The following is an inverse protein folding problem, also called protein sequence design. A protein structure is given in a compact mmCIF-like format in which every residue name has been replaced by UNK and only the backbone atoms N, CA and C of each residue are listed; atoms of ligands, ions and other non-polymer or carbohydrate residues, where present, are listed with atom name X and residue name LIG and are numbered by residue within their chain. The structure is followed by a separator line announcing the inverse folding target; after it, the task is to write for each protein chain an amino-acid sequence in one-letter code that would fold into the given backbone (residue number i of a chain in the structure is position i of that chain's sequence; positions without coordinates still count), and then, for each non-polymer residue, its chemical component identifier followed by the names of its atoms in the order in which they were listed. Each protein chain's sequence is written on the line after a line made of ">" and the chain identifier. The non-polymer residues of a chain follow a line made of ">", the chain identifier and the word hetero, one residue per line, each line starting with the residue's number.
data_IF_805552920077
#
_entry.id   IF_805552920077
#
_cell.length_a   1.000
_cell.length_b   1.000
_cell.length_c   1.000
_cell.angle_alpha   90.00
_cell.angle_beta   90.00
_cell.angle_gamma   90.00
#
_symmetry.space_group_name_H-M   'P 1'
#
loop_
_entity.id
_entity.type
_entity.pdbx_description
1 polymer ?
#
# COMPACT_ATOMS: atom_id res chain seq x y z
N UNK A 1 75.24 56.71 28.37
CA UNK A 1 75.51 55.70 27.86
C UNK A 1 74.66 54.43 27.79
N UNK A 2 74.79 53.96 26.19
CA UNK A 2 74.42 52.54 26.33
C UNK A 2 72.85 52.07 26.17
N UNK A 3 72.32 51.59 25.12
CA UNK A 3 70.84 50.92 24.44
C UNK A 3 70.33 50.08 24.35
N UNK A 4 69.06 49.24 24.55
CA UNK A 4 67.99 48.14 23.69
C UNK A 4 66.92 47.82 24.69
N UNK A 5 65.74 48.44 24.01
CA UNK A 5 64.82 48.07 23.16
C UNK A 5 64.21 46.85 23.98
N UNK A 6 62.90 46.99 24.27
CA UNK A 6 61.67 46.69 23.55
C UNK A 6 61.18 45.26 23.84
N UNK A 7 60.02 44.47 24.10
CA UNK A 7 58.74 44.43 23.75
C UNK A 7 57.46 44.39 24.86
N UNK A 8 56.45 45.31 25.05
CA UNK A 8 55.13 45.70 24.05
C UNK A 8 54.21 44.19 25.02
N UNK A 9 52.76 44.63 25.19
CA UNK A 9 52.24 46.06 25.74
C UNK A 9 50.86 45.97 26.26
N UNK A 10 50.46 46.32 27.41
CA UNK A 10 49.14 47.28 27.54
C UNK A 10 47.99 46.01 27.76
N UNK A 11 47.25 46.37 28.97
CA UNK A 11 46.71 47.08 29.76
C UNK A 11 45.35 48.07 29.11
N UNK A 12 44.83 48.75 29.92
CA UNK A 12 43.98 48.43 30.91
C UNK A 12 42.23 48.77 31.26
N UNK A 13 41.64 48.21 31.80
CA UNK A 13 40.45 48.56 32.75
C UNK A 13 39.29 49.43 32.20
N UNK A 14 38.27 49.04 33.19
CA UNK A 14 37.07 49.86 33.27
C UNK A 14 35.81 50.87 32.05
N UNK A 15 34.99 50.53 32.03
CA UNK A 15 33.92 51.00 33.53
C UNK A 15 31.97 50.51 32.60
N UNK A 16 31.60 50.09 33.98
CA UNK A 16 30.16 49.90 33.21
C UNK A 16 29.09 51.34 32.66
N UNK A 17 28.39 50.93 32.55
CA UNK A 17 27.22 52.18 32.12
C UNK A 17 25.94 50.79 32.31
N UNK A 18 24.70 52.09 32.75
CA UNK A 18 23.79 51.50 32.49
C UNK A 18 22.91 51.61 30.85
N UNK A 19 22.30 50.22 30.56
CA UNK A 19 21.44 50.84 29.13
C UNK A 19 19.79 50.60 29.85
N UNK A 20 19.08 51.57 29.34
CA UNK A 20 17.77 51.38 29.42
C UNK A 20 17.12 50.17 28.66
N UNK A 21 16.20 49.51 28.88
CA UNK A 21 15.54 48.10 28.81
C UNK A 21 14.56 48.66 27.78
N UNK A 22 14.53 48.97 26.38
CA UNK A 22 13.52 48.55 25.71
C UNK A 22 13.29 47.09 25.12
N UNK A 23 12.27 46.79 25.77
CA UNK A 23 11.49 45.73 25.37
C UNK A 23 10.71 45.18 23.89
N UNK A 24 12.26 44.80 23.47
CA UNK A 24 11.75 44.16 22.13
C UNK A 24 11.15 43.00 21.95
N UNK A 25 10.15 43.10 21.80
CA UNK A 25 9.11 41.60 21.47
C UNK A 25 9.98 40.67 20.89
N UNK A 26 10.37 39.86 20.94
CA UNK A 26 11.30 38.66 19.65
C UNK A 26 9.44 37.92 19.53
N UNK A 27 8.87 38.93 18.39
CA UNK A 27 7.68 37.78 18.09
C UNK A 27 8.69 36.84 17.51
N UNK A 28 8.02 35.42 17.74
CA UNK A 28 8.31 34.94 17.10
C UNK A 28 7.63 34.20 16.17
N UNK A 29 8.25 34.55 14.92
CA UNK A 29 7.91 34.55 13.72
C UNK A 29 6.88 33.17 13.56
N UNK A 30 5.86 32.59 13.79
CA UNK A 30 5.12 31.47 13.30
C UNK A 30 5.51 31.78 11.47
N UNK A 31 6.40 31.16 11.24
CA UNK A 31 5.86 31.07 10.05
C UNK A 31 4.88 29.74 9.46
N UNK A 32 3.37 30.57 9.77
CA UNK A 32 2.08 29.80 9.01
C UNK A 32 2.92 29.86 7.58
N UNK A 33 3.19 28.87 7.06
CA UNK A 33 3.27 28.80 5.86
C UNK A 33 2.70 28.92 5.25
N UNK A 34 2.74 30.23 4.20
CA UNK A 34 1.47 30.51 3.09
C UNK A 34 1.25 29.27 2.41
N UNK A 35 -0.28 28.65 2.61
CA UNK A 35 -1.26 28.29 1.84
C UNK A 35 -0.72 28.89 0.60
N UNK A 36 0.15 28.12 -0.57
CA UNK A 36 0.38 28.80 -1.73
C UNK A 36 -1.36 28.74 -2.81
N UNK A 37 -1.34 30.00 -2.81
CA UNK A 37 -3.19 29.70 -3.72
C UNK A 37 -2.45 28.65 -4.49
N UNK A 38 -3.06 28.06 -4.76
CA UNK A 38 -2.31 26.77 -5.86
C UNK A 38 -3.44 27.09 -7.01
N UNK A 39 -2.95 26.97 -8.15
CA UNK A 39 -3.70 27.78 -9.18
C UNK A 39 -4.71 26.83 -9.79
N UNK A 40 -6.09 27.55 -10.32
CA UNK A 40 -7.20 26.60 -10.50
C UNK A 40 -7.33 26.95 -12.07
N UNK A 41 -7.52 25.24 -12.66
CA UNK A 41 -7.73 25.36 -13.65
C UNK A 41 -9.45 24.36 -14.34
N UNK A 42 -10.07 25.13 -14.29
CA UNK A 42 -11.44 24.24 -14.65
C UNK A 42 -11.73 23.92 -16.03
N UNK A 43 -11.87 22.59 -15.95
CA UNK A 43 -12.29 21.74 -16.85
C UNK A 43 -13.89 21.88 -17.74
N UNK A 44 -13.88 22.25 -19.16
CA UNK A 44 -15.05 22.54 -19.48
C UNK A 44 -16.51 21.53 -19.45
N UNK A 45 -15.99 20.39 -19.23
CA UNK A 45 -16.87 19.58 -18.90
C UNK A 45 -16.14 18.16 -18.34
N UNK A 46 -16.64 16.73 -18.26
CA UNK A 46 -16.51 16.14 -17.76
C UNK A 46 -15.86 15.14 -18.63
N UNK A 47 -15.85 15.40 -20.06
CA UNK A 47 -15.32 14.45 -21.01
C UNK A 47 -13.72 14.33 -21.07
N UNK A 48 -13.55 13.05 -21.37
CA UNK A 48 -11.83 12.92 -21.39
C UNK A 48 -11.14 13.83 -22.21
N UNK A 49 -11.44 14.59 -23.21
CA UNK A 49 -10.97 15.55 -23.87
C UNK A 49 -10.76 16.59 -23.32
N UNK A 50 -12.14 17.03 -22.75
CA UNK A 50 -11.61 18.15 -21.71
C UNK A 50 -11.01 18.36 -20.60
N UNK A 51 -11.25 17.71 -19.88
CA UNK A 51 -10.31 17.13 -18.56
C UNK A 51 -8.99 17.03 -19.00
N UNK A 52 -8.22 16.11 -19.87
CA UNK A 52 -6.86 16.27 -20.54
C UNK A 52 -6.44 17.65 -21.15
N UNK A 53 -7.38 18.29 -21.26
CA UNK A 53 -6.47 19.89 -21.71
C UNK A 53 -6.66 20.56 -21.10
N UNK A 54 -7.57 20.74 -19.62
CA UNK A 54 -6.79 21.65 -18.63
C UNK A 54 -6.22 20.91 -18.08
N UNK A 55 -5.58 19.23 -17.71
CA UNK A 55 -4.40 18.96 -17.62
C UNK A 55 -3.22 19.23 -18.50
N UNK A 56 -3.04 19.31 -19.42
CA UNK A 56 -2.18 19.65 -20.07
C UNK A 56 -1.33 21.41 -20.33
N UNK A 57 -2.82 22.02 -19.71
CA UNK A 57 -2.20 23.26 -19.64
C UNK A 57 -2.44 23.83 -17.99
N UNK A 58 -2.04 22.98 -17.21
CA UNK A 58 -1.85 22.90 -15.53
C UNK A 58 -0.33 22.73 -15.96
N UNK A 59 0.04 23.37 -14.55
CA UNK A 59 1.38 23.61 -14.18
C UNK A 59 1.47 22.75 -13.16
N UNK A 60 2.83 22.25 -12.29
CA UNK A 60 3.22 21.44 -10.81
C UNK A 60 2.56 23.11 -9.86
N UNK A 61 1.61 21.99 -9.26
CA UNK A 61 1.09 22.88 -7.86
C UNK A 61 -0.34 22.72 -8.32
N UNK A 62 -1.09 22.82 -9.23
CA UNK A 62 -2.33 23.07 -9.99
C UNK A 62 -3.27 22.10 -9.69
N UNK A 63 -4.63 22.73 -9.19
CA UNK A 63 -5.90 22.02 -9.16
C UNK A 63 -6.86 22.22 -10.29
N UNK A 64 -6.55 21.05 -11.40
CA UNK A 64 -7.37 20.74 -12.23
C UNK A 64 -9.04 20.15 -11.33
N UNK A 65 -9.88 21.39 -11.61
CA UNK A 65 -11.44 21.28 -11.38
C UNK A 65 -12.39 20.65 -12.35
N UNK A 66 -12.33 18.80 -12.56
CA UNK A 66 -13.40 18.79 -12.81
C UNK A 66 -15.10 18.95 -12.66
N UNK A 67 -16.18 19.24 -13.74
CA UNK A 67 -17.38 19.63 -13.47
C UNK A 67 -18.92 18.56 -12.96
N UNK A 68 -19.27 18.85 -12.31
CA UNK A 68 -20.37 17.44 -12.28
C UNK A 68 -21.00 17.17 -13.71
N UNK A 69 -21.01 16.15 -13.97
CA UNK A 69 -21.53 15.20 -14.98
C UNK A 69 -21.49 13.81 -15.21
N UNK A 70 -21.87 13.16 -16.35
CA UNK A 70 -21.94 11.62 -16.29
C UNK A 70 -21.34 11.45 -17.35
N UNK A 71 -20.00 11.04 -17.75
CA UNK A 71 -18.89 11.38 -18.98
C UNK A 71 -18.52 9.57 -19.32
N UNK A 72 -18.63 8.87 -20.23
CA UNK A 72 -18.40 7.79 -21.13
C UNK A 72 -16.96 8.34 -21.19
N UNK A 73 -15.98 7.81 -20.38
CA UNK A 73 -14.14 8.04 -21.28
C UNK A 73 -13.85 6.53 -21.74
N UNK A 74 -13.81 6.49 -23.56
CA UNK A 74 -13.41 5.61 -24.54
C UNK A 74 -11.61 5.56 -24.44
N UNK A 75 -11.06 6.51 -23.51
CA UNK A 75 -9.48 6.78 -23.44
C UNK A 75 -9.31 7.41 -22.49
N UNK A 76 -7.64 7.18 -21.71
CA UNK A 76 -7.95 7.26 -20.12
C UNK A 76 -6.91 9.22 -20.48
N UNK A 77 -7.18 9.66 -19.35
CA UNK A 77 -6.30 11.47 -18.83
C UNK A 77 -4.90 10.35 -18.87
N UNK A 78 -4.07 11.45 -18.98
CA UNK A 78 -2.50 11.01 -19.02
C UNK A 78 -1.93 12.20 -18.07
N UNK A 79 -1.11 12.31 -16.95
CA UNK A 79 -0.72 13.47 -16.17
C UNK A 79 0.92 12.96 -15.64
N UNK A 80 1.51 11.93 -16.30
CA UNK A 80 2.96 11.60 -16.08
C UNK A 80 3.73 12.69 -16.01
N UNK A 81 4.04 12.66 -14.74
CA UNK A 81 5.36 13.49 -14.92
C UNK A 81 5.11 15.02 -13.88
N UNK A 82 3.61 15.41 -13.46
CA UNK A 82 2.86 16.43 -13.26
C UNK A 82 2.94 16.37 -11.76
N UNK A 83 2.61 17.04 -11.29
CA UNK A 83 2.24 17.48 -9.56
C UNK A 83 1.07 18.21 -9.66
N UNK A 84 -0.24 17.90 -9.82
CA UNK A 84 -1.36 18.05 -9.53
C UNK A 84 -2.13 17.30 -9.34
N UNK A 85 -3.28 18.03 -8.59
CA UNK A 85 -4.58 17.52 -8.19
C UNK A 85 -5.75 17.38 -9.25
N UNK A 86 -5.93 16.50 -9.54
CA UNK A 86 -7.31 15.83 -10.32
C UNK A 86 -8.27 16.12 -9.27
N UNK A 87 -9.25 16.86 -9.62
CA UNK A 87 -10.32 16.63 -8.64
C UNK A 87 -12.15 16.68 -9.29
N UNK A 88 -12.70 16.21 -9.07
CA UNK A 88 -13.93 15.75 -9.53
C UNK A 88 -15.10 16.87 -8.43
N UNK A 89 -16.35 17.21 -8.74
CA UNK A 89 -17.10 18.15 -7.89
C UNK A 89 -17.72 17.04 -6.89
N UNK A 90 -17.14 15.80 -6.83
CA UNK A 90 -17.82 15.06 -5.70
C UNK A 90 -17.61 13.73 -5.83
N UNK A 91 -18.28 12.84 -4.91
CA UNK A 91 -18.60 11.40 -5.12
C UNK A 91 -20.37 11.24 -5.89
N UNK A 92 -20.55 10.58 -6.64
CA UNK A 92 -21.90 10.18 -7.47
C UNK A 92 -22.34 12.40 -7.81
N UNK A 93 -21.00 12.87 -8.71
CA UNK A 93 -21.32 13.94 -8.86
C UNK A 93 -20.37 14.40 -9.94
N UNK A 94 -19.33 13.65 -10.06
CA UNK A 94 -18.55 13.40 -11.48
C UNK A 94 -18.46 12.46 -11.28
N UNK A 95 -18.99 11.49 -12.35
CA UNK A 95 -19.46 10.18 -12.53
C UNK A 95 -18.71 9.88 -13.87
N UNK A 96 -17.89 9.03 -14.12
CA UNK A 96 -16.54 8.74 -14.78
C UNK A 96 -17.12 7.20 -15.34
N UNK A 97 -17.62 6.73 -16.31
CA UNK A 97 -17.99 5.04 -17.08
C UNK A 97 -16.65 4.74 -17.43
N UNK A 98 -15.80 3.82 -17.41
CA UNK A 98 -14.99 3.22 -18.27
C UNK A 98 -15.38 2.49 -19.11
N UNK A 99 -15.07 3.29 -19.96
CA UNK A 99 -15.08 2.05 -21.66
C UNK A 99 -14.18 2.22 -22.66
N UNK A 100 -12.84 2.86 -21.88
CA UNK A 100 -11.33 2.24 -22.53
C UNK A 100 -11.09 0.80 -22.90
N UNK A 101 -10.41 0.59 -24.07
CA UNK A 101 -9.86 -0.70 -24.52
C UNK A 101 -9.40 -1.47 -23.28
N UNK A 102 -9.06 -2.66 -23.93
CA UNK A 102 -8.12 -3.79 -22.59
C UNK A 102 -7.04 -4.02 -23.12
N UNK A 103 -6.02 -2.98 -24.17
CA UNK A 103 -4.56 -3.09 -24.44
C UNK A 103 -4.07 -2.86 -22.50
N UNK A 104 -3.01 -3.35 -22.79
CA UNK A 104 -1.76 -2.90 -21.59
C UNK A 104 -1.97 -1.51 -21.30
N UNK A 105 -2.54 -0.65 -20.61
CA UNK A 105 -2.62 0.72 -20.60
C UNK A 105 -3.70 1.52 -20.41
N UNK A 106 -4.92 1.00 -21.29
CA UNK A 106 -6.03 1.40 -21.71
C UNK A 106 -6.46 1.80 -20.34
N UNK A 107 -6.65 2.57 -20.02
CA UNK A 107 -7.04 2.84 -18.37
C UNK A 107 -7.75 4.44 -18.43
N UNK A 108 -8.88 4.27 -17.60
CA UNK A 108 -9.38 5.71 -17.37
C UNK A 108 -8.28 7.14 -16.82
N UNK A 109 -7.69 6.31 -16.37
CA UNK A 109 -6.64 7.40 -15.40
C UNK A 109 -4.83 6.71 -15.71
N UNK A 110 -4.03 6.98 -16.20
CA UNK A 110 -2.65 6.12 -16.42
C UNK A 110 -1.44 7.52 -15.71
N UNK A 111 -1.03 7.05 -15.08
CA UNK A 111 0.43 8.39 -14.46
C UNK A 111 1.73 7.31 -14.46
N UNK A 112 2.56 7.78 -15.92
CA UNK A 112 3.52 7.07 -15.06
C UNK A 112 4.42 8.12 -14.48
N UNK A 113 4.75 8.50 -13.21
CA UNK A 113 5.49 9.35 -12.97
C UNK A 113 6.95 9.44 -12.07
N UNK A 114 7.31 10.68 -11.01
CA UNK A 114 8.64 10.55 -10.73
C UNK A 114 8.92 10.83 -9.15
N UNK A 115 9.79 11.08 -8.34
CA UNK A 115 9.36 11.01 -6.97
C UNK A 115 9.49 12.38 -6.51
N UNK A 116 9.86 13.17 -7.48
CA UNK A 116 9.69 14.43 -6.94
C UNK A 116 7.99 15.19 -7.97
N UNK A 117 7.34 14.22 -7.97
CA UNK A 117 5.88 14.67 -8.40
C UNK A 117 4.47 14.09 -7.67
N UNK A 118 4.56 14.68 -6.81
CA UNK A 118 3.38 14.19 -6.20
C UNK A 118 2.44 14.08 -6.65
N UNK A 119 1.20 13.68 -6.52
CA UNK A 119 -0.27 13.98 -7.18
C UNK A 119 -1.51 14.22 -6.45
N UNK A 120 -2.33 14.31 -6.50
CA UNK A 120 -3.85 13.93 -5.77
C UNK A 120 -4.93 13.58 -7.03
N UNK A 121 -6.17 12.59 -6.33
CA UNK A 121 -6.56 12.34 -7.26
C UNK A 121 -8.07 12.07 -6.60
N UNK A 122 -9.01 12.55 -6.43
CA UNK A 122 -9.80 12.86 -5.35
C UNK A 122 -11.58 13.34 -5.86
N UNK A 123 -12.76 13.14 -5.61
CA UNK A 123 -14.10 13.17 -5.37
C UNK A 123 -14.31 12.71 -6.79
N UNK A 124 -13.97 12.22 -7.54
CA UNK A 124 -15.17 10.97 -8.20
C UNK A 124 -15.45 9.64 -8.12
N UNK A 125 -16.62 9.95 -8.64
CA UNK A 125 -17.38 7.94 -8.95
C UNK A 125 -16.40 7.67 -10.02
N UNK A 126 -15.95 6.27 -9.96
CA UNK A 126 -15.88 5.48 -11.27
C UNK A 126 -16.59 4.39 -11.08
N UNK A 127 -17.08 4.09 -12.56
CA UNK A 127 -18.25 2.84 -12.83
C UNK A 127 -17.92 2.00 -14.14
N UNK A 128 -18.93 1.11 -14.43
CA UNK A 128 -18.89 0.63 -15.81
C UNK A 128 -18.15 -0.90 -15.84
N UNK A 129 -17.27 -1.23 -17.02
CA UNK A 129 -17.16 -2.85 -16.98
C UNK A 129 -15.76 -2.80 -17.34
N UNK A 130 -14.16 -2.97 -16.75
CA UNK A 130 -13.21 -3.00 -16.83
C UNK A 130 -12.67 -4.77 -17.59
N UNK A 131 -12.27 -4.84 -18.19
CA UNK A 131 -11.35 -5.98 -18.52
C UNK A 131 -10.60 -6.04 -17.52
N UNK A 132 -9.41 -6.50 -17.11
CA UNK A 132 -8.12 -6.85 -16.24
C UNK A 132 -7.28 -6.02 -15.85
N UNK A 133 -7.57 -4.26 -16.42
CA UNK A 133 -6.15 -3.93 -16.69
C UNK A 133 -6.50 -2.68 -15.09
N UNK A 134 -7.53 -2.27 -14.52
CA UNK A 134 -7.34 -0.77 -13.96
C UNK A 134 -8.50 -0.02 -14.23
N UNK A 135 -8.70 0.75 -12.69
CA UNK A 135 -9.50 2.19 -13.06
C UNK A 135 -8.10 3.05 -13.35
N UNK A 136 -7.49 3.10 -11.82
CA UNK A 136 -6.30 3.83 -12.02
C UNK A 136 -5.06 3.04 -12.05
N UNK A 137 -4.40 3.11 -12.95
CA UNK A 137 -3.01 2.78 -13.33
C UNK A 137 -1.73 3.53 -12.83
N UNK A 138 -1.07 3.23 -11.86
CA UNK A 138 0.38 4.03 -11.32
C UNK A 138 1.65 3.20 -11.60
N UNK A 139 2.52 4.09 -12.01
CA UNK A 139 4.14 3.39 -12.36
C UNK A 139 4.88 3.89 -11.98
N UNK A 140 6.07 4.08 -13.00
CA UNK A 140 7.50 4.55 -12.61
C UNK A 140 8.18 4.76 -11.07
N UNK A 141 8.81 5.97 -11.01
CA UNK A 141 9.23 5.84 -9.46
C UNK A 141 8.35 6.99 -8.68
N UNK A 142 6.96 6.74 -8.65
CA UNK A 142 6.11 7.73 -8.40
C UNK A 142 5.73 7.40 -6.49
N UNK A 143 6.06 8.51 -6.39
CA UNK A 143 5.97 8.67 -4.85
C UNK A 143 4.84 9.76 -4.09
N UNK A 144 4.45 10.09 -3.37
CA UNK A 144 3.96 10.73 -1.95
C UNK A 144 2.18 11.35 -2.72
N UNK A 145 1.77 10.47 -3.60
CA UNK A 145 0.45 10.33 -4.06
C UNK A 145 -0.88 9.90 -3.18
N UNK A 146 -1.84 10.90 -3.74
CA UNK A 146 -3.01 10.54 -2.74
C UNK A 146 -4.12 10.36 -3.43
N UNK A 147 -4.94 9.18 -2.99
CA UNK A 147 -5.91 9.22 -4.02
C UNK A 147 -7.41 8.65 -2.98
N UNK A 148 -7.91 9.71 -2.92
CA UNK A 148 -9.27 10.05 -1.60
C UNK A 148 -10.49 10.72 -2.28
N UNK A 149 -11.48 10.05 -1.33
CA UNK A 149 -12.67 10.96 -1.63
C UNK A 149 -13.46 10.26 -2.69
N UNK A 150 -12.68 9.29 -3.09
CA UNK A 150 -13.51 8.47 -4.75
C UNK A 150 -14.84 7.54 -4.15
N UNK A 151 -14.96 7.29 -5.16
CA UNK A 151 -16.18 5.60 -5.04
C UNK A 151 -15.63 4.85 -6.58
N UNK A 152 -15.59 3.75 -6.35
CA UNK A 152 -15.12 2.49 -6.78
C UNK A 152 -16.97 1.96 -7.23
N UNK A 153 -17.57 2.05 -8.25
CA UNK A 153 -18.53 0.68 -8.35
C UNK A 153 -18.04 -0.08 -9.65
N UNK A 154 -17.28 -1.08 -9.32
CA UNK A 154 -16.60 -1.85 -10.88
C UNK A 154 -17.46 -3.67 -10.55
N UNK A 155 -17.48 -3.45 -11.74
CA UNK A 155 -18.07 -4.92 -11.69
C UNK A 155 -16.65 -5.83 -11.72
N UNK A 156 -15.83 -6.08 -12.52
CA UNK A 156 -15.07 -6.62 -12.94
C UNK A 156 -13.61 -5.50 -13.48
N UNK A 157 -12.43 -6.20 -13.31
CA UNK A 157 -11.29 -5.67 -13.32
C UNK A 157 -10.81 -4.75 -12.34
N UNK A 158 -9.67 -4.79 -12.15
CA UNK A 158 -8.67 -3.76 -10.84
C UNK A 158 -9.52 -2.75 -10.86
N UNK A 159 -9.48 -1.47 -9.64
CA UNK A 159 -9.68 -0.12 -9.20
C UNK A 159 -8.47 0.44 -9.20
N UNK A 160 -7.19 0.10 -8.68
CA UNK A 160 -6.19 0.98 -8.42
C UNK A 160 -5.05 0.12 -8.79
N UNK A 161 -4.23 -0.07 -9.35
CA UNK A 161 -2.94 -0.99 -9.40
C UNK A 161 -1.53 -0.38 -9.83
N UNK A 162 -0.96 -0.98 -9.15
CA UNK A 162 0.20 -0.39 -10.12
C UNK A 162 1.75 -0.87 -10.56
N UNK A 163 2.29 -1.25 -10.89
CA UNK A 163 3.70 -1.53 -11.48
C UNK A 163 4.91 -0.69 -10.90
N UNK A 164 6.16 -1.25 -10.59
CA UNK A 164 7.48 -0.55 -10.12
C UNK A 164 7.41 0.58 -8.63
N UNK A 165 8.40 0.53 -7.91
CA UNK A 165 8.41 0.90 -6.70
C UNK A 165 7.79 2.48 -6.73
N UNK A 166 6.49 2.28 -6.22
CA UNK A 166 5.87 3.45 -6.14
C UNK A 166 4.90 3.69 -4.51
N UNK A 167 4.95 4.11 -3.56
CA UNK A 167 4.24 4.39 -2.67
C UNK A 167 3.35 5.71 -2.14
N UNK A 168 2.32 5.60 -1.57
CA UNK A 168 1.30 6.67 -1.64
C UNK A 168 0.49 6.37 -0.49
N UNK A 169 -1.00 7.32 -0.40
CA UNK A 169 -1.69 6.55 0.43
C UNK A 169 -2.98 6.47 -0.31
N UNK A 170 -4.01 5.68 -0.01
CA UNK A 170 -5.51 5.42 -0.46
C UNK A 170 -6.47 5.99 0.88
N UNK A 171 -7.20 6.83 0.41
CA UNK A 171 -7.94 7.14 2.17
C UNK A 171 -9.36 7.52 2.09
N UNK A 172 -10.28 7.65 2.99
CA UNK A 172 -11.88 7.87 2.55
C UNK A 172 -12.35 7.18 1.16
N UNK A 173 -12.15 6.47 0.70
CA UNK A 173 -12.50 6.10 -0.84
C UNK A 173 -13.71 4.65 -0.16
N UNK A 174 -14.43 4.51 -1.30
CA UNK A 174 -15.44 3.65 -1.33
C UNK A 174 -15.53 2.26 -2.27
N UNK A 175 -15.00 1.22 -2.25
CA UNK A 175 -15.23 0.25 -3.24
C UNK A 175 -16.23 -0.42 -2.82
N UNK A 176 -17.38 -0.83 -3.56
CA UNK A 176 -18.54 -0.97 -3.99
C UNK A 176 -19.22 -2.23 -5.28
N UNK A 177 -19.85 -2.74 -5.43
CA UNK A 177 -20.96 -3.36 -6.33
C UNK A 177 -20.61 -4.76 -6.16
N UNK A 178 -19.97 -5.88 -7.32
CA UNK A 178 -19.83 -7.43 -7.35
C UNK A 178 -18.61 -7.40 -7.81
N UNK A 179 -17.66 -8.20 -6.97
CA UNK A 179 -16.05 -8.48 -7.47
C UNK A 179 -16.35 -9.73 -8.60
N UNK A 180 -15.33 -9.32 -9.73
CA UNK A 180 -15.05 -10.40 -10.43
C UNK A 180 -13.27 -10.25 -10.44
N UNK A 181 -12.70 -9.45 -9.69
CA UNK A 181 -11.31 -9.05 -9.69
C UNK A 181 -11.35 -8.19 -8.19
N UNK A 182 -9.75 -8.14 -8.04
CA UNK A 182 -9.28 -8.16 -7.00
C UNK A 182 -9.23 -6.23 -7.16
N UNK A 183 -9.54 -5.61 -5.85
CA UNK A 183 -9.83 -3.97 -5.77
C UNK A 183 -8.95 -3.20 -6.13
N UNK A 184 -7.71 -3.35 -5.29
CA UNK A 184 -6.68 -3.00 -5.27
C UNK A 184 -5.27 -4.67 -5.43
N UNK A 185 -4.03 -3.52 -6.31
CA UNK A 185 -3.15 -4.51 -6.64
C UNK A 185 -1.91 -3.66 -5.81
N UNK A 186 -1.41 -4.26 -5.33
CA UNK A 186 0.36 -4.08 -4.90
C UNK A 186 1.03 -4.73 -5.57
N UNK A 187 1.61 -4.27 -7.08
CA UNK A 187 3.39 -4.54 -7.12
C UNK A 187 3.98 -3.72 -7.48
N UNK A 188 6.02 -4.54 -7.02
CA UNK A 188 6.64 -3.26 -6.67
C UNK A 188 7.41 -3.41 -8.15
N UNK A 189 8.86 -3.55 -8.33
CA UNK A 189 9.90 -3.86 -9.14
C UNK A 189 10.59 -4.90 -8.90
N UNK A 190 9.64 -6.06 -7.94
CA UNK A 190 10.15 -7.10 -8.20
C UNK A 190 11.21 -7.82 -7.45
N UNK A 191 12.38 -8.41 -7.88
CA UNK A 191 14.05 -8.83 -7.78
C UNK A 191 14.50 -7.86 -7.23
N UNK A 192 14.47 -6.62 -7.77
CA UNK A 192 14.52 -4.99 -6.82
C UNK A 192 14.14 -4.42 -5.83
N UNK A 193 13.30 -5.13 -5.44
CA UNK A 193 12.67 -4.38 -4.42
C UNK A 193 12.47 -5.40 -3.29
N UNK A 194 12.89 -7.15 -3.65
CA UNK A 194 13.94 -7.70 -2.63
C UNK A 194 14.98 -7.77 -2.69
N UNK A 195 15.90 -6.60 -3.04
CA UNK A 195 17.20 -6.22 -2.69
C UNK A 195 17.20 -5.14 -1.55
N UNK A 196 16.33 -4.30 -1.82
CA UNK A 196 15.96 -3.65 -0.31
C UNK A 196 15.44 -3.94 1.11
N UNK A 197 16.19 -3.28 2.02
CA UNK A 197 15.39 -3.23 3.60
C UNK A 197 13.75 -3.48 4.27
N UNK A 198 14.04 -4.62 4.99
CA UNK A 198 12.35 -4.21 5.31
C UNK A 198 12.26 -2.77 6.18
N UNK A 199 10.99 -2.61 5.80
CA UNK A 199 10.48 -1.08 5.93
C UNK A 199 9.50 -0.86 6.49
N UNK A 200 9.36 -1.70 7.84
CA UNK A 200 7.60 -1.72 8.60
C UNK A 200 7.71 -0.48 9.17
N UNK A 201 6.37 0.06 9.70
CA UNK A 201 6.17 0.99 10.17
C UNK A 201 7.02 2.37 10.10
N UNK A 202 7.25 2.54 8.18
CA UNK A 202 7.84 3.53 7.91
C UNK A 202 6.90 4.15 6.40
N UNK A 203 7.44 5.18 5.97
CA UNK A 203 6.39 5.52 5.00
C UNK A 203 6.67 5.10 3.62
N UNK A 204 7.35 3.83 3.54
CA UNK A 204 8.22 3.69 2.02
C UNK A 204 7.19 1.94 1.76
N UNK A 205 6.02 2.42 1.81
CA UNK A 205 4.49 1.35 1.59
C UNK A 205 3.37 1.95 0.90
N UNK A 206 2.84 0.87 0.36
CA UNK A 206 1.17 1.89 -0.23
C UNK A 206 0.46 1.55 0.94
N UNK A 207 -0.45 2.65 1.46
CA UNK A 207 -0.91 2.60 2.85
C UNK A 207 -2.44 2.65 1.89
N UNK A 208 -3.59 1.88 2.51
CA UNK A 208 -4.91 2.19 2.53
C UNK A 208 -5.27 2.07 4.17
N UNK A 209 -5.93 3.35 4.40
CA UNK A 209 -6.62 3.92 5.46
C UNK A 209 -8.03 4.40 4.92
N UNK A 210 -8.82 4.45 6.40
CA UNK A 210 -9.86 4.76 6.56
C UNK A 210 -11.34 4.43 5.29
N UNK A 211 -10.99 3.55 4.66
CA UNK A 211 -11.44 3.23 3.57
C UNK A 211 -12.66 2.28 3.83
N UNK A 212 -13.95 2.44 2.92
CA UNK A 212 -15.26 1.20 2.80
C UNK A 212 -15.18 0.41 1.88
N UNK A 213 -15.38 -0.60 2.41
CA UNK A 213 -15.24 -2.05 0.79
C UNK A 213 -16.98 -2.67 1.69
N UNK A 214 -17.51 -2.58 0.94
CA UNK A 214 -19.27 -2.86 0.56
C UNK A 214 -20.02 -4.03 -0.67
N UNK A 215 -19.89 -5.32 -0.02
CA UNK A 215 -20.10 -5.88 -1.11
C UNK A 215 -21.15 -6.74 -0.80
N UNK A 216 -22.03 -7.27 -1.65
CA UNK A 216 -23.01 -8.07 -1.45
C UNK A 216 -22.46 -9.75 -1.29
N UNK A 217 -21.55 -10.10 -2.19
CA UNK A 217 -21.25 -11.05 -1.88
C UNK A 217 -20.14 -11.23 -1.93
N UNK A 218 -19.34 -12.55 -1.25
CA UNK A 218 -17.79 -12.80 -1.55
C UNK A 218 -17.41 -13.54 -1.90
N UNK A 219 -16.22 -13.29 -2.70
CA UNK A 219 -15.39 -14.32 -3.47
C UNK A 219 -14.00 -13.78 -3.16
N UNK A 220 -13.43 -15.12 -2.42
CA UNK A 220 -12.34 -15.10 -1.94
C UNK A 220 -11.14 -15.13 -2.89
N UNK A 221 -11.06 -14.88 -3.73
CA UNK A 221 -10.12 -15.32 -5.04
C UNK A 221 -10.27 -13.46 -5.49
N UNK A 222 -11.18 -12.72 -5.27
CA UNK A 222 -11.17 -11.40 -5.40
C UNK A 222 -11.54 -10.42 -3.85
N UNK A 223 -10.02 -10.08 -4.06
CA UNK A 223 -10.02 -9.50 -2.43
C UNK A 223 -9.78 -7.61 -2.47
N UNK A 224 -9.72 -7.55 -1.29
CA UNK A 224 -9.67 -5.81 -1.10
C UNK A 224 -8.52 -5.14 -1.52
N UNK A 225 -7.20 -6.27 -1.05
CA UNK A 225 -6.07 -5.73 -1.52
C UNK A 225 -5.27 -7.55 -1.57
N UNK A 226 -4.58 -7.02 -2.79
CA UNK A 226 -3.61 -8.86 -3.36
C UNK A 226 -2.60 -7.69 -3.67
N UNK A 227 -1.20 -8.49 -3.71
CA UNK A 227 -0.22 -7.69 -3.60
C UNK A 227 1.04 -8.90 -3.85
N UNK A 228 1.96 -8.39 -4.90
CA UNK A 228 3.01 -9.86 -5.05
C UNK A 228 3.97 -9.02 -6.09
N UNK A 229 5.06 -9.47 -6.62
CA UNK A 229 6.53 -8.39 -7.37
C UNK A 229 7.21 -7.95 -6.28
N UNK A 230 6.86 -8.36 -4.58
CA UNK A 230 7.94 -7.60 -3.72
C UNK A 230 6.95 -6.51 -3.41
N UNK A 231 5.91 -6.70 -3.46
CA UNK A 231 4.46 -5.63 -3.12
C UNK A 231 5.08 -5.54 -1.68
N UNK A 232 4.60 -3.88 -1.10
CA UNK A 232 4.85 -3.54 0.61
C UNK A 232 3.30 -2.71 0.97
N UNK A 233 2.70 -3.01 1.92
CA UNK A 233 1.55 -2.41 1.66
C UNK A 233 1.33 -2.21 3.28
N UNK A 234 0.45 -0.84 4.03
CA UNK A 234 -0.36 -0.88 5.08
C UNK A 234 -1.87 -0.50 4.75
N UNK A 235 -2.45 -1.58 5.76
CA UNK A 235 -3.86 -2.03 5.20
C UNK A 235 -4.39 -1.72 6.82
N UNK A 236 -5.19 -0.35 6.89
CA UNK A 236 -5.14 0.14 8.70
C UNK A 236 -6.71 0.72 8.63
N UNK A 237 -7.26 0.53 10.06
CA UNK A 237 -8.81 1.53 10.20
C UNK A 237 -10.08 1.09 9.05
N UNK A 238 -10.10 0.23 8.35
CA UNK A 238 -10.49 0.21 7.06
C UNK A 238 -11.64 -0.78 7.67
N UNK A 239 -12.93 -0.27 6.58
CA UNK A 239 -13.88 -1.44 7.30
C UNK A 239 -14.62 -2.21 6.38
N UNK A 240 -14.73 -3.33 5.88
CA UNK A 240 -14.62 -4.27 4.96
C UNK A 240 -16.41 -5.31 5.27
N UNK A 241 -17.04 -5.36 4.46
CA UNK A 241 -18.18 -6.30 4.55
C UNK A 241 -18.20 -7.47 3.04
N UNK A 242 -18.19 -8.43 3.47
CA UNK A 242 -18.01 -9.57 2.97
C UNK A 242 -17.19 -9.60 1.37
N UNK A 243 -15.94 -9.33 1.91
CA UNK A 243 -14.31 -9.05 1.27
C UNK A 243 -13.77 -9.45 2.19
N UNK A 244 -12.46 -9.97 1.62
CA UNK A 244 -11.82 -10.86 2.04
C UNK A 244 -10.00 -9.98 1.74
N UNK A 245 -8.70 -10.31 1.91
CA UNK A 245 -7.64 -9.57 1.87
C UNK A 245 -6.56 -11.04 1.34
N UNK A 246 -5.85 -11.03 0.15
CA UNK A 246 -5.04 -11.74 -0.05
C UNK A 246 -3.54 -11.31 -0.60
N UNK A 247 -2.42 -12.43 -0.65
CA UNK A 247 -1.27 -12.05 -1.14
C UNK A 247 -0.94 -12.89 -2.02
N UNK A 248 0.28 -12.99 -2.78
CA UNK A 248 0.57 -14.16 -3.66
C UNK A 248 2.09 -14.23 -3.08
N UNK A 249 3.06 -15.67 -3.23
CA UNK A 249 4.04 -16.40 -3.34
C UNK A 249 4.50 -16.39 -4.40
N UNK A 250 5.42 -16.88 -4.92
CA UNK A 250 6.04 -16.90 -6.00
C UNK A 250 4.95 -17.73 -7.28
N UNK A 251 5.02 -18.45 -6.56
CA UNK A 251 3.79 -19.51 -7.69
C UNK A 251 2.90 -18.96 -8.24
N UNK A 252 2.10 -17.48 -8.26
CA UNK A 252 0.87 -17.18 -9.04
C UNK A 252 1.82 -16.51 -10.40
N UNK A 253 2.86 -15.98 -10.48
CA UNK A 253 3.33 -15.40 -11.77
C UNK A 253 4.91 -15.52 -11.72
N UNK A 254 5.37 -15.14 -12.63
CA UNK A 254 7.32 -15.32 -12.96
C UNK A 254 7.93 -14.59 -12.25
N UNK A 255 7.45 -13.46 -11.74
CA UNK A 255 7.81 -12.53 -10.46
C UNK A 255 7.83 -12.78 -8.93
N UNK A 256 8.61 -12.47 -8.13
CA UNK A 256 8.79 -12.87 -6.58
C UNK A 256 7.01 -12.06 -5.90
N UNK A 257 7.28 -13.03 -4.43
CA UNK A 257 5.94 -12.72 -3.80
C UNK A 257 5.94 -11.50 -3.34
N UNK A 258 5.07 -11.16 -2.40
CA UNK A 258 4.71 -10.16 -1.82
C UNK A 258 6.19 -9.96 -0.86
N UNK A 259 6.66 -8.53 -0.34
CA UNK A 259 7.62 -8.36 0.59
C UNK A 259 7.18 -8.24 1.68
N UNK A 260 6.45 -7.30 1.95
CA UNK A 260 5.79 -7.04 3.43
C UNK A 260 4.15 -6.42 3.64
N UNK A 261 3.97 -6.48 4.44
CA UNK A 261 2.71 -6.09 5.39
C UNK A 261 2.49 -5.66 6.46
N UNK A 262 1.46 -4.71 6.57
CA UNK A 262 1.03 -4.38 8.17
C UNK A 262 -0.30 -4.15 8.01
N UNK A 263 -0.90 -4.86 8.70
CA UNK A 263 -2.90 -5.21 8.35
C UNK A 263 -3.46 -4.75 10.51
N UNK A 264 -4.01 -3.51 10.51
CA UNK A 264 -3.94 -3.73 11.60
C UNK A 264 -5.24 -2.66 12.20
N UNK A 265 -6.19 -2.96 12.61
CA UNK A 265 -6.94 -2.14 13.40
C UNK A 265 -8.27 -1.64 12.26
N UNK A 266 -8.16 -3.18 11.63
CA UNK A 266 -9.26 -3.22 10.71
C UNK A 266 -10.70 -3.58 11.03
N UNK A 267 -11.89 -3.67 10.44
CA UNK A 267 -13.40 -4.33 10.84
C UNK A 267 -13.54 -4.67 9.73
N UNK A 268 -13.34 -6.03 9.79
CA UNK A 268 -13.94 -7.22 8.64
C UNK A 268 -14.87 -7.91 9.32
N UNK A 269 -16.70 -7.80 8.49
CA UNK A 269 -17.54 -8.33 8.64
C UNK A 269 -17.92 -9.43 7.26
N UNK A 270 -18.49 -10.39 7.91
CA UNK A 270 -19.32 -11.12 6.95
C UNK A 270 -20.57 -11.10 7.12
N UNK A 271 -21.71 -10.65 6.26
CA UNK A 271 -22.96 -10.36 6.61
C UNK A 271 -23.68 -11.44 5.37
N UNK A 272 -24.23 -12.57 6.20
CA UNK A 272 -24.95 -13.24 5.57
C UNK A 272 -24.21 -14.75 4.73
N UNK A 273 -22.68 -14.24 4.64
CA UNK A 273 -21.74 -14.81 3.45
C UNK A 273 -20.83 -15.59 4.59
N UNK A 274 -20.38 -16.47 3.96
CA UNK A 274 -18.91 -17.27 4.40
C UNK A 274 -17.92 -17.46 3.71
N UNK A 275 -16.75 -16.58 4.09
CA UNK A 275 -15.62 -17.21 3.98
C UNK A 275 -14.81 -18.10 4.34
N UNK A 276 -13.97 -18.87 3.90
CA UNK A 276 -12.88 -20.01 4.50
C UNK A 276 -11.42 -19.24 4.87
N UNK A 277 -11.65 -17.74 4.62
CA UNK A 277 -10.04 -16.57 5.32
C UNK A 277 -11.02 -15.60 5.47
N UNK A 278 -10.08 -14.83 6.45
CA UNK A 278 -9.94 -13.43 6.54
C UNK A 278 -9.23 -12.68 5.48
N UNK A 279 -7.80 -13.12 6.36
CA UNK A 279 -6.56 -12.21 5.04
C UNK A 279 -5.85 -13.50 5.04
N UNK A 280 -5.65 -13.67 3.87
CA UNK A 280 -5.05 -14.85 2.99
C UNK A 280 -3.50 -15.00 3.05
N UNK A 281 -2.57 -15.35 3.42
CA UNK A 281 -1.24 -14.71 3.20
C UNK A 281 -0.10 -15.79 2.66
N UNK A 282 0.50 -15.28 1.31
CA UNK A 282 1.72 -15.99 1.04
C UNK A 282 2.94 -15.52 0.36
N UNK A 283 4.14 -16.01 1.47
CA UNK A 283 4.62 -15.11 1.24
C UNK A 283 5.14 -13.66 2.41
N UNK A 284 6.59 -13.12 2.13
CA UNK A 284 6.81 -12.18 2.86
C UNK A 284 6.51 -11.92 4.24
N UNK A 285 6.97 -10.97 5.19
CA UNK A 285 6.79 -11.24 6.56
C UNK A 285 5.82 -9.40 7.04
N UNK A 286 5.67 -9.18 8.35
CA UNK A 286 4.89 -8.15 8.54
C UNK A 286 4.38 -7.97 10.30
N UNK A 287 3.30 -7.67 10.00
CA UNK A 287 2.57 -7.37 11.18
C UNK A 287 1.11 -7.79 10.95
N UNK A 288 -0.19 -8.13 11.86
CA UNK A 288 -1.15 -8.55 11.53
C UNK A 288 -2.20 -8.05 13.26
N UNK A 289 -2.40 -7.05 13.43
CA UNK A 289 -3.11 -6.44 15.22
C UNK A 289 -4.57 -5.77 15.24
N UNK A 290 -4.98 -5.88 16.05
CA UNK A 290 -6.21 -5.16 16.69
C UNK A 290 -7.04 -5.20 15.34
N UNK A 291 -7.06 -6.39 14.80
CA UNK A 291 -8.20 -6.56 13.63
C UNK A 291 -9.70 -7.55 14.62
N UNK A 292 -10.86 -6.67 13.66
CA UNK A 292 -12.15 -7.45 14.24
C UNK A 292 -12.45 -7.82 13.21
N UNK A 293 -12.92 -9.83 13.21
CA UNK A 293 -13.96 -10.17 12.66
C UNK A 293 -15.16 -10.34 13.24
N UNK A 294 -16.11 -10.21 12.30
CA UNK A 294 -17.44 -10.02 13.06
C UNK A 294 -18.40 -11.10 11.91
N UNK A 295 -19.16 -11.75 12.64
CA UNK A 295 -20.19 -12.50 11.92
C UNK A 295 -21.37 -12.04 11.80
N UNK A 296 -22.40 -11.69 11.02
CA UNK A 296 -23.62 -11.43 11.15
C UNK A 296 -24.77 -11.81 10.45
N UNK A 297 -25.71 -12.53 10.69
CA UNK A 297 -26.74 -13.21 9.73
C UNK A 297 -26.61 -14.44 9.47
N UNK A 298 -26.05 -15.24 9.89
CA UNK A 298 -25.64 -16.15 9.47
C UNK A 298 -24.50 -16.43 8.80
N UNK A 299 -23.12 -15.10 8.74
CA UNK A 299 -21.66 -15.24 7.99
C UNK A 299 -21.08 -16.08 8.79
N UNK A 300 -20.04 -16.15 8.11
CA UNK A 300 -18.94 -17.02 9.02
C UNK A 300 -17.28 -16.87 7.95
N UNK A 301 -16.39 -16.79 9.29
CA UNK A 301 -15.05 -16.86 8.98
C UNK A 301 -14.34 -18.66 9.61
N UNK A 302 -14.13 -19.27 8.39
CA UNK A 302 -13.69 -20.17 8.78
C UNK A 302 -12.32 -20.43 9.62
N UNK A 303 -11.37 -19.73 9.12
CA UNK A 303 -9.51 -19.08 9.63
C UNK A 303 -9.69 -18.10 9.02
N UNK A 304 -10.39 -17.05 10.47
CA UNK A 304 -9.80 -15.68 9.79
C UNK A 304 -8.12 -15.39 9.40
N UNK A 305 -7.11 -15.45 9.78
CA UNK A 305 -6.26 -15.58 9.41
C UNK A 305 -5.33 -16.36 9.17
N UNK A 306 -4.55 -16.65 7.90
CA UNK A 306 -4.35 -18.04 6.90
C UNK A 306 -3.15 -17.76 6.22
N UNK A 307 -1.87 -18.99 6.78
CA UNK A 307 -0.70 -18.50 6.06
C UNK A 307 -0.37 -19.57 4.98
N UNK A 308 0.10 -19.71 4.01
CA UNK A 308 0.78 -20.77 3.29
C UNK A 308 2.55 -20.31 2.48
N UNK A 309 2.69 -21.38 1.86
CA UNK A 309 3.54 -21.89 0.72
C UNK A 309 3.14 -22.53 -0.56
N UNK A 310 3.13 -22.47 -1.52
CA UNK A 310 2.55 -23.04 -2.45
C UNK A 310 3.73 -23.99 -2.79
N UNK A 311 4.91 -23.36 -2.83
CA UNK A 311 6.66 -24.09 -3.21
C UNK A 311 6.36 -24.97 -2.08
N UNK A 312 6.19 -24.97 -1.04
CA UNK A 312 6.30 -26.05 -0.13
C UNK A 312 5.30 -27.59 -0.31
N UNK A 313 4.82 -27.68 -1.96
CA UNK A 313 4.12 -28.91 -2.21
C UNK A 313 4.48 -29.44 -3.23
N UNK A 314 5.07 -30.78 -3.41
CA UNK A 314 5.38 -31.00 -5.28
C UNK A 314 3.83 -30.60 -6.11
N UNK A 315 2.91 -31.01 -6.02
CA UNK A 315 1.77 -31.37 -6.38
C UNK A 315 1.25 -30.15 -6.77
N UNK A 316 0.83 -29.22 -6.01
CA UNK A 316 0.85 -28.03 -6.33
C UNK A 316 2.09 -26.96 -7.36
N UNK A 317 3.10 -27.66 -6.94
CA UNK A 317 4.13 -26.86 -7.96
C UNK A 317 3.61 -27.27 -9.32
N UNK A 318 3.96 -28.46 -9.50
CA UNK A 318 3.31 -28.85 -11.50
C UNK A 318 2.25 -28.40 -11.36
N UNK A 319 0.99 -28.11 -10.82
CA UNK A 319 -0.45 -27.43 -11.56
C UNK A 319 -0.07 -25.84 -11.22
N UNK A 320 0.86 -25.05 -10.86
CA UNK A 320 0.77 -23.51 -10.20
C UNK A 320 1.92 -23.03 -10.90
N UNK A 321 3.23 -23.88 -10.39
CA UNK A 321 4.55 -22.96 -10.13
C UNK A 321 5.14 -23.27 -11.70
N UNK A 322 5.14 -24.76 -11.48
CA UNK A 322 6.44 -24.91 -12.62
C UNK A 322 5.77 -23.89 -13.87
N UNK A 323 4.73 -23.25 -14.37
CA UNK A 323 4.50 -23.10 -15.55
C UNK A 323 5.24 -21.86 -15.83
N UNK A 324 5.25 -21.06 -14.68
CA UNK A 324 6.05 -19.92 -14.01
C UNK A 324 7.75 -19.82 -13.99
N UNK A 325 8.07 -21.40 -14.05
CA UNK A 325 9.89 -21.91 -14.23
C UNK A 325 9.92 -22.11 -12.19
N UNK A 326 9.19 -22.11 -11.37
CA UNK A 326 9.76 -22.35 -10.18
C UNK A 326 9.42 -24.05 -9.60
N UNK A 327 10.53 -24.01 -9.26
CA UNK A 327 10.62 -25.50 -8.83
C UNK A 327 9.63 -25.88 -7.31
N UNK A 328 9.47 -26.82 -6.52
CA UNK A 328 9.29 -27.03 -5.53
C UNK A 328 11.01 -26.92 -4.60
N UNK A 329 10.33 -26.33 -3.39
CA UNK A 329 10.98 -26.24 -2.22
C UNK A 329 11.14 -27.60 -1.42
N UNK A 330 11.92 -28.44 -1.86
CA UNK A 330 12.53 -29.74 -1.33
C UNK A 330 13.69 -30.28 -1.17
N UNK A 331 14.48 -29.06 -0.97
CA UNK A 331 16.08 -29.38 -0.85
C UNK A 331 16.82 -29.45 -1.64
N UNK A 332 16.32 -29.69 -3.31
CA UNK A 332 17.06 -29.76 -4.41
C UNK A 332 17.48 -27.67 -5.41
N UNK A 333 16.29 -27.27 -4.91
CA UNK A 333 16.49 -25.74 -5.69
C UNK A 333 16.95 -25.23 -4.87
N UNK A 334 17.88 -24.29 -5.64
CA UNK A 334 19.28 -23.76 -5.29
C UNK A 334 18.51 -22.06 -5.19
N UNK A 335 17.43 -21.96 -5.63
CA UNK A 335 16.19 -20.63 -5.55
C UNK A 335 16.17 -20.29 -3.74
N UNK A 336 16.53 -21.51 -2.89
CA UNK A 336 15.98 -21.44 -1.46
C UNK A 336 17.43 -21.87 -0.73
N UNK A 337 16.96 -21.43 0.87
CA UNK A 337 18.45 -21.16 1.54
C UNK A 337 19.06 -22.55 2.32
N UNK A 338 17.97 -24.00 1.53
CA UNK A 338 18.45 -25.11 1.70
C UNK A 338 19.12 -25.50 3.56
N UNK A 339 18.74 -24.50 4.41
CA UNK A 339 19.34 -24.82 5.70
C UNK A 339 18.96 -26.37 6.46
N UNK A 340 18.07 -26.91 5.55
CA UNK A 340 17.92 -28.81 5.87
C UNK A 340 17.17 -29.11 4.52
N UNK A 341 16.82 -30.80 4.94
CA UNK A 341 16.96 -31.30 3.62
C UNK A 341 15.29 -30.95 2.84
N UNK A 342 14.58 -30.32 3.75
CA UNK A 342 12.71 -30.25 3.19
C UNK A 342 13.40 -28.25 2.34
N UNK A 343 14.47 -27.95 2.46
CA UNK A 343 14.65 -26.60 1.53
C UNK A 343 14.53 -25.61 1.99
N UNK A 344 14.42 -25.69 3.29
CA UNK A 344 13.76 -23.94 4.04
C UNK A 344 14.91 -23.67 4.13
N UNK A 345 14.40 -22.24 4.29
CA UNK A 345 13.89 -21.37 4.16
C UNK A 345 13.36 -21.31 2.34
N UNK A 346 12.17 -21.62 1.79
CA UNK A 346 12.05 -21.42 0.54
C UNK A 346 12.04 -20.07 0.51
N UNK A 347 12.24 -19.40 -1.00
CA UNK A 347 12.37 -18.26 -1.85
C UNK A 347 10.87 -17.55 -1.19
N UNK A 348 11.18 -16.82 -0.26
CA UNK A 348 9.94 -15.26 0.03
C UNK A 348 8.75 -15.94 0.71
N UNK A 349 9.28 -17.49 1.58
CA UNK A 349 8.14 -17.53 2.52
C UNK A 349 8.11 -16.60 3.43
N UNK A 350 6.99 -16.89 4.08
CA UNK A 350 6.68 -16.33 5.63
C UNK A 350 7.54 -16.47 6.40
N UNK A 351 7.85 -15.46 7.01
CA UNK A 351 8.77 -15.06 7.69
C UNK A 351 10.39 -15.42 7.01
N UNK A 352 10.32 -14.45 5.67
CA UNK A 352 11.52 -14.11 4.95
C UNK A 352 11.42 -12.71 5.02
N UNK A 353 12.30 -12.28 4.29
CA UNK A 353 12.98 -10.82 3.91
C UNK A 353 14.05 -10.46 2.96
N UNK A 354 14.43 -9.81 2.47
CA UNK A 354 15.61 -9.20 1.64
C UNK A 354 16.94 -9.96 2.24
N UNK A 355 18.04 -10.89 1.54
CA UNK A 355 19.30 -11.21 2.11
C UNK A 355 20.34 -9.86 2.32
N UNK A 356 20.38 -9.35 3.28
CA UNK A 356 21.31 -7.81 3.40
C UNK A 356 22.46 -8.54 3.38
N UNK A 357 22.96 -9.21 4.24
CA UNK A 357 24.28 -9.71 4.45
C UNK A 357 24.90 -10.53 3.28
N UNK A 358 24.47 -10.64 2.29
CA UNK A 358 24.52 -11.17 1.25
C UNK A 358 25.33 -12.40 1.16
N UNK A 359 24.81 -13.08 2.10
CA UNK A 359 25.49 -15.00 2.29
C UNK A 359 24.44 -15.81 1.22
N UNK A 360 23.67 -15.46 0.13
CA UNK A 360 22.74 -16.06 -0.18
C UNK A 360 21.56 -16.68 0.02
N UNK A 361 21.16 -16.42 1.29
CA UNK A 361 19.93 -16.76 2.22
C UNK A 361 19.19 -15.60 2.46
N UNK A 362 17.94 -15.48 2.12
CA UNK A 362 17.20 -14.58 2.87
C UNK A 362 16.98 -14.42 4.54
N UNK A 363 16.88 -13.27 4.94
CA UNK A 363 17.34 -12.79 6.31
C UNK A 363 15.94 -13.22 6.95
N UNK A 364 15.71 -13.94 8.23
CA UNK A 364 14.98 -14.31 8.97
C UNK A 364 14.32 -13.19 9.56
N UNK A 365 13.15 -13.14 9.20
CA UNK A 365 12.29 -11.98 9.92
C UNK A 365 10.68 -12.20 9.77
N UNK A 366 10.58 -12.92 11.30
CA UNK A 366 9.36 -13.59 11.65
C UNK A 366 7.91 -12.83 11.38
N UNK A 367 7.08 -13.36 10.84
CA UNK A 367 5.66 -12.53 11.09
C UNK A 367 5.28 -12.54 12.39
N UNK A 368 4.70 -11.12 13.30
CA UNK A 368 3.78 -11.17 14.08
C UNK A 368 2.51 -10.82 14.00
N UNK A 369 1.80 -11.86 15.12
CA UNK A 369 -0.01 -11.25 14.99
C UNK A 369 0.26 -11.08 16.44
N UNK A 370 -0.72 -10.27 16.76
CA UNK A 370 -1.59 -10.04 18.06
C UNK A 370 -2.87 -9.58 18.30
N UNK A 371 -3.47 -9.76 19.39
CA UNK A 371 -4.66 -9.18 19.73
C UNK A 371 -5.98 -9.08 18.56
N UNK A 372 -6.18 -9.55 17.63
CA UNK A 372 -7.01 -10.13 16.61
C UNK A 372 -8.21 -10.96 17.05
N UNK A 373 -9.28 -10.35 16.82
CA UNK A 373 -10.20 -11.35 17.45
C UNK A 373 -11.50 -11.38 16.28
N UNK A 374 -12.18 -12.84 16.32
CA UNK A 374 -13.26 -13.09 15.41
C UNK A 374 -14.39 -13.21 16.89
N UNK A 375 -15.39 -12.37 16.49
CA UNK A 375 -16.79 -12.31 17.25
C UNK A 375 -16.52 -12.23 19.07
N UNK A 376 -15.65 -11.37 19.06
CA UNK A 376 -15.08 -10.90 20.39
C UNK A 376 -14.05 -11.96 21.31
N UNK A 377 -13.88 -12.90 20.10
CA UNK A 377 -12.42 -14.47 20.88
C UNK A 377 -11.31 -14.14 19.78
N UNK A 378 -10.64 -14.01 20.63
CA UNK A 378 -8.95 -14.31 19.94
C UNK A 378 -8.77 -15.56 18.82
N UNK A 379 -8.50 -14.90 18.29
CA UNK A 379 -8.13 -15.71 17.02
C UNK A 379 -6.54 -15.53 16.34
N UNK A 380 -6.01 -16.25 16.09
CA UNK A 380 -4.70 -16.26 15.33
C UNK A 380 -4.29 -17.12 14.09
N UNK A 381 -2.79 -16.45 13.33
CA UNK A 381 -2.71 -17.05 12.39
C UNK A 381 -2.94 -19.05 11.97
N UNK A 382 -3.46 -18.94 11.58
CA UNK A 382 -3.64 -21.02 10.92
C UNK A 382 -2.55 -21.11 9.58
N UNK A 383 -2.11 -22.45 10.13
CA UNK A 383 -1.26 -22.71 8.89
C UNK A 383 -2.46 -23.86 7.56
N UNK A 384 -2.19 -23.02 6.17
CA UNK A 384 -2.89 -23.88 5.20
C UNK A 384 -1.75 -25.26 4.60
N UNK A 385 -2.48 -26.28 5.15
CA UNK A 385 -1.42 -27.81 4.33
C UNK A 385 -2.17 -28.12 3.05
N UNK A 386 -1.76 -28.49 2.49
CA UNK A 386 -2.25 -29.11 0.58
C UNK A 386 -2.16 -31.04 1.53
N UNK A 387 -2.95 -31.32 0.64
CA UNK A 387 -3.19 -33.21 0.76
C UNK A 387 -1.90 -33.76 -0.48
N UNK A 388 -1.64 -34.16 0.36
CA UNK A 388 -0.33 -35.31 -1.19
C UNK A 388 0.82 -34.44 -1.02
N UNK A 389 1.17 -33.72 -0.44
CA UNK A 389 2.81 -32.99 -0.60
C UNK A 389 3.70 -33.81 0.14
N UNK A 390 4.47 -35.01 -1.07
CA UNK A 390 5.76 -35.60 -0.65
C UNK A 390 6.72 -34.95 -0.59
N UNK A 391 7.85 -35.36 0.00
CA UNK A 391 9.20 -34.91 0.43
C UNK A 391 9.40 -33.64 1.71
N UNK A 392 8.11 -32.69 1.49
CA UNK A 392 7.88 -31.70 2.01
C UNK A 392 6.87 -30.60 2.21
N UNK A 393 6.47 -30.35 3.44
CA UNK A 393 5.07 -30.03 3.33
C UNK A 393 5.06 -28.55 3.89
N UNK A 394 4.41 -27.01 4.04
CA UNK A 394 4.07 -26.55 4.27
C UNK A 394 4.30 -25.48 6.10
N UNK A 395 4.17 -26.79 6.86
CA UNK A 395 4.44 -27.06 8.34
C UNK A 395 6.02 -27.75 8.36
N UNK A 396 6.84 -28.05 7.38
CA UNK A 396 7.92 -28.06 7.43
C UNK A 396 9.13 -26.75 7.44
N UNK A 397 8.11 -25.75 6.46
CA UNK A 397 8.65 -24.37 5.75
C UNK A 397 8.24 -23.40 7.06
N UNK A 398 7.03 -23.45 7.48
CA UNK A 398 6.55 -22.43 8.31
C UNK A 398 6.01 -22.82 9.52
N UNK A 399 6.95 -22.92 10.63
CA UNK A 399 6.81 -23.04 11.95
C UNK A 399 6.39 -21.64 12.83
N UNK A 400 5.67 -21.81 13.67
CA UNK A 400 5.54 -20.93 15.06
C UNK A 400 6.22 -21.19 15.60
N UNK A 401 7.16 -19.87 16.27
CA UNK A 401 8.02 -19.42 17.34
C UNK A 401 9.29 -19.60 16.47
N UNK A 402 9.37 -19.81 15.01
CA UNK A 402 10.26 -19.72 14.31
C UNK A 402 10.09 -18.35 13.26
N UNK A 403 9.23 -18.92 12.35
CA UNK A 403 9.00 -17.70 11.06
C UNK A 403 7.47 -16.95 11.49
N UNK A 404 6.87 -17.09 12.12
CA UNK A 404 5.66 -16.29 13.11
C UNK A 404 5.43 -16.49 14.10
N UNK A 405 5.24 -15.99 14.77
CA UNK A 405 4.47 -15.53 16.00
C UNK A 405 2.98 -15.25 16.32
N UNK A 406 1.64 -16.18 17.06
CA UNK A 406 0.97 -15.50 17.55
C UNK A 406 1.08 -14.79 19.10
N UNK A 407 -0.16 -13.85 19.38
CA UNK A 407 -0.03 -13.48 20.30
C UNK A 407 0.90 -12.69 21.07
N UNK A 408 2.10 -12.47 19.90
CA UNK A 408 2.94 -11.42 20.58
C UNK A 408 3.40 -10.35 19.40
N UNK A 409 3.59 -9.20 20.11
CA UNK A 409 3.79 -7.82 19.65
C UNK A 409 5.04 -8.15 19.33
N UNK A 410 5.22 -7.79 17.83
CA UNK A 410 6.63 -7.47 16.99
C UNK A 410 7.92 -6.74 18.03
N UNK A 411 8.73 -6.95 18.56
CA UNK A 411 9.84 -6.32 19.13
C UNK A 411 10.11 -4.93 18.51
N UNK A 412 10.24 -3.80 19.32
CA UNK A 412 10.91 -2.43 18.80
C UNK A 412 9.76 -2.07 17.20
N UNK A 413 8.84 -2.94 17.12
CA UNK A 413 7.90 -2.25 15.99
C UNK A 413 6.86 -1.09 16.77
N UNK A 414 7.11 0.15 15.99
CA UNK A 414 6.31 1.38 16.00
C UNK A 414 4.97 1.54 14.62
N UNK A 415 3.77 1.85 14.55
CA UNK A 415 3.07 1.41 13.70
C UNK A 415 3.51 3.30 13.14
N UNK A 416 3.57 3.40 11.72
CA UNK A 416 3.74 4.78 11.09
C UNK A 416 2.48 5.51 11.47
N UNK A 417 2.88 7.06 11.77
CA UNK A 417 2.55 7.94 11.86
C UNK A 417 0.64 8.02 11.20
N UNK A 418 -0.57 7.57 11.85
CA UNK A 418 -1.91 7.61 11.53
C UNK A 418 -2.81 9.13 12.25
N UNK A 419 -3.64 9.81 11.71
CA UNK A 419 -3.82 9.36 9.79
C UNK A 419 -2.72 9.81 8.95
N UNK A 420 -1.76 9.10 7.99
CA UNK A 420 -1.11 9.18 7.55
C UNK A 420 -0.58 11.33 7.32
N UNK A 421 0.59 11.12 6.61
CA UNK A 421 0.62 12.89 6.90
C UNK A 421 0.48 13.17 5.48
N UNK A 422 -0.14 12.30 4.47
CA UNK A 422 -0.70 12.63 3.05
C UNK A 422 -2.40 13.15 3.42
N UNK A 423 -2.66 12.23 4.05
CA UNK A 423 -4.00 12.30 3.73
C UNK A 423 -4.79 13.94 5.25
N UNK A 424 -3.46 14.61 5.87
CA UNK A 424 -4.16 16.05 6.41
C UNK A 424 -3.83 17.28 5.64
N UNK A 425 -3.49 16.68 4.48
CA UNK A 425 -3.05 18.32 3.48
C UNK A 425 -4.27 19.05 2.45
N UNK A 426 -5.32 18.81 2.68
CA UNK A 426 -6.68 19.11 1.89
C UNK A 426 -7.58 19.39 3.12
N UNK A 427 -7.78 20.51 3.65
CA UNK A 427 -9.17 21.18 4.30
C UNK A 427 -9.81 21.88 2.97
N UNK A 428 -11.02 21.16 2.76
CA UNK A 428 -12.07 21.88 1.79
C UNK A 428 -12.64 22.94 3.08
N UNK A 429 -12.22 23.89 1.96
CA UNK A 429 -12.84 25.16 2.52
C UNK A 429 -14.67 24.82 3.06
N UNK A 430 -14.58 24.74 4.30
CA UNK A 430 -16.06 24.78 4.86
C UNK A 430 -16.47 26.27 4.36
N UNK A 431 -17.76 26.08 3.31
CA UNK A 431 -18.70 27.17 2.95
C UNK A 431 -19.49 27.38 4.32
N UNK A 432 -19.14 28.99 4.96
CA UNK A 432 -19.85 29.66 5.59
C UNK A 432 -21.16 29.72 4.90
#
# INVERSE_FOLDING_TARGET
>A
MVNIRKLKLQNFFYAISLLSFTCVESGSLNQAQSIEDRAIIKASGCSQAEVQAAIDSASDGTVVLVPAGNCIWTSGIDFSNKNITVQGAGIDQTIITDATGSAWNEVPIFISGTESKPFRITGFTFTGQDGSNGIIMIRGNSKNWRIDDCKFEISSGIEIGWYSWTYGVIDHCIFTGNKTFSCILVHADDSTDWARPLSLGGEKAVYVEDCTFDFKTVNEWNVAIDASFGGRFVFRHNKLTNITIGTHDVCNNPGRGVHSYEIYENSFTMDGQSAYRGINLRGGTGVIYNNTFTTVNGGNFTNPIMVTNYRSCSEIVQDQCERFGWDTCDGNSQLDGNLDSTGYPCLDQIGRTSDIDGDGIQDSAPLYEWNNALDGSDTDIKIHTFDNCDNSSVRDHIKENRDYYNDKPMPGYTPYAYPHPLSKGSSSTKKS
#
